data_IF_885170739776
#
_entry.id   IF_885170739776
#
_cell.length_a   1.000
_cell.length_b   1.000
_cell.length_c   1.000
_cell.angle_alpha   90.00
_cell.angle_beta   90.00
_cell.angle_gamma   90.00
#
_symmetry.space_group_name_H-M   'P 1'
#
loop_
_entity.id
_entity.type
_entity.pdbx_description
1 polymer ?
#
# COMPACT_ATOMS: atom_id res chain seq x y z
N UNK A 1 31.02 45.54 -52.10
CA UNK A 1 32.81 45.45 -51.77
C UNK A 1 32.41 45.16 -49.55
N UNK A 2 33.07 43.96 -49.35
CA UNK A 2 32.62 43.38 -48.19
C UNK A 2 32.16 43.40 -47.24
N UNK A 3 31.44 42.35 -46.64
CA UNK A 3 32.28 40.92 -45.65
C UNK A 3 32.24 41.51 -43.74
N UNK A 4 31.21 41.21 -43.31
CA UNK A 4 31.69 40.30 -42.24
C UNK A 4 30.59 39.78 -41.11
N UNK A 5 30.82 38.91 -41.03
CA UNK A 5 29.79 37.68 -39.98
C UNK A 5 29.75 38.15 -38.34
N UNK A 6 28.74 37.96 -37.80
CA UNK A 6 28.68 38.01 -36.03
C UNK A 6 27.91 36.37 -36.18
N UNK A 7 28.20 35.51 -35.70
CA UNK A 7 27.48 34.26 -34.98
C UNK A 7 27.65 34.41 -33.13
N UNK A 8 26.27 34.62 -32.14
CA UNK A 8 26.34 34.38 -31.42
C UNK A 8 25.20 34.09 -30.46
N UNK A 9 24.39 32.38 -31.10
CA UNK A 9 24.69 31.79 -30.20
C UNK A 9 24.48 31.75 -28.62
N UNK A 10 22.80 31.77 -28.57
CA UNK A 10 22.12 31.72 -27.13
C UNK A 10 20.91 31.20 -27.02
N UNK A 11 20.90 29.70 -27.34
CA UNK A 11 19.52 29.47 -27.26
C UNK A 11 19.48 27.66 -26.50
N UNK A 12 20.52 27.35 -26.05
CA UNK A 12 20.99 25.74 -25.82
C UNK A 12 21.61 25.86 -24.54
N UNK A 13 19.88 25.97 -23.21
CA UNK A 13 20.46 25.62 -22.29
C UNK A 13 19.52 25.58 -21.30
N UNK A 14 18.43 25.27 -21.53
CA UNK A 14 16.68 25.39 -20.23
C UNK A 14 16.08 24.09 -20.52
N UNK A 15 16.58 23.50 -21.81
CA UNK A 15 15.53 21.89 -22.05
C UNK A 15 16.17 20.54 -20.92
N UNK A 16 18.04 20.65 -20.49
CA UNK A 16 18.48 19.56 -20.09
C UNK A 16 17.53 19.29 -18.33
N UNK A 17 16.97 19.66 -17.43
CA UNK A 17 16.57 19.95 -16.45
C UNK A 17 14.99 18.95 -16.34
N UNK A 18 14.52 18.97 -17.45
CA UNK A 18 12.95 17.94 -17.55
C UNK A 18 12.99 16.15 -17.14
N UNK A 19 14.30 15.62 -17.37
CA UNK A 19 14.75 14.46 -18.20
C UNK A 19 15.01 13.88 -16.78
N UNK A 20 15.25 13.94 -15.60
CA UNK A 20 15.43 13.22 -14.43
C UNK A 20 14.56 13.32 -13.33
N UNK A 21 13.06 13.28 -13.36
CA UNK A 21 11.83 13.48 -12.51
C UNK A 21 10.91 12.13 -13.34
N UNK A 22 11.71 10.98 -14.21
CA UNK A 22 10.34 10.59 -14.66
C UNK A 22 10.89 8.70 -14.18
N UNK A 23 11.62 8.78 -13.35
CA UNK A 23 11.95 7.54 -12.89
C UNK A 23 11.53 7.40 -11.35
N UNK A 24 11.09 7.65 -10.60
CA UNK A 24 10.75 7.95 -9.14
C UNK A 24 9.01 7.19 -9.08
N UNK A 25 8.41 8.16 -10.29
CA UNK A 25 6.72 7.68 -10.46
C UNK A 25 6.22 6.79 -10.78
N UNK A 26 7.46 5.74 -11.70
CA UNK A 26 6.82 4.45 -11.71
C UNK A 26 6.91 3.19 -11.45
N UNK A 27 7.53 3.10 -10.19
CA UNK A 27 7.40 2.28 -9.25
C UNK A 27 6.71 2.15 -8.96
N UNK A 28 6.04 3.12 -7.95
CA UNK A 28 4.54 3.28 -7.11
C UNK A 28 3.48 2.66 -8.18
N UNK A 29 3.34 3.14 -9.61
CA UNK A 29 2.08 2.79 -10.31
C UNK A 29 2.58 1.48 -10.53
N UNK A 30 3.40 0.79 -10.91
CA UNK A 30 3.86 -0.48 -10.90
C UNK A 30 2.94 -1.66 -10.07
N UNK A 31 3.06 -1.41 -9.13
CA UNK A 31 3.19 -2.05 -7.82
C UNK A 31 1.23 -2.34 -7.75
N UNK A 32 1.21 -0.92 -7.64
CA UNK A 32 -0.73 -1.07 -7.46
C UNK A 32 -1.18 -1.85 -8.42
N UNK A 33 -0.75 -1.69 -10.18
CA UNK A 33 -1.59 -3.08 -11.22
C UNK A 33 -0.89 -4.22 -11.12
N UNK A 34 -0.01 -4.30 -10.27
CA UNK A 34 0.02 -5.65 -9.99
C UNK A 34 -0.96 -6.88 -9.10
N UNK A 35 -1.49 -5.88 -7.51
CA UNK A 35 -2.03 -6.08 -7.50
C UNK A 35 -3.59 -6.28 -7.48
N UNK A 36 -4.13 -5.43 -8.96
CA UNK A 36 -5.18 -5.48 -9.31
C UNK A 36 -5.36 -6.31 -10.74
N UNK A 37 -4.66 -6.97 -11.28
CA UNK A 37 -4.42 -7.84 -12.00
C UNK A 37 -4.46 -9.13 -11.14
N UNK A 38 -4.14 -9.24 -9.56
CA UNK A 38 -4.24 -10.63 -9.21
C UNK A 38 -5.49 -10.83 -8.72
N UNK A 39 -6.07 -9.36 -8.33
CA UNK A 39 -7.75 -9.87 -8.01
C UNK A 39 -8.49 -9.84 -9.37
N UNK A 40 -8.35 -9.72 -10.12
CA UNK A 40 -9.21 -9.90 -11.37
C UNK A 40 -8.83 -11.21 -11.90
N UNK A 41 -7.35 -11.75 -12.10
CA UNK A 41 -7.20 -12.99 -11.88
C UNK A 41 -7.59 -14.47 -11.33
N UNK A 42 -7.51 -13.95 -9.79
CA UNK A 42 -7.90 -15.03 -8.60
C UNK A 42 -9.42 -14.87 -8.53
N UNK A 43 -10.11 -14.04 -9.14
CA UNK A 43 -11.51 -13.79 -9.16
C UNK A 43 -12.37 -13.71 -7.49
N UNK A 44 -10.90 -12.54 -6.95
CA UNK A 44 -11.56 -12.39 -4.96
C UNK A 44 -13.19 -12.51 -5.13
N UNK A 45 -13.33 -13.21 -4.13
CA UNK A 45 -14.40 -12.97 -3.10
C UNK A 45 -14.51 -11.46 -2.62
N UNK A 46 -15.54 -10.50 -3.00
CA UNK A 46 -16.14 -9.37 -2.75
C UNK A 46 -16.97 -9.46 -1.58
N UNK A 47 -16.81 -8.56 -0.61
CA UNK A 47 -17.69 -8.35 0.43
C UNK A 47 -18.14 -6.84 1.22
N UNK A 48 -19.53 -6.51 0.95
CA UNK A 48 -19.60 -5.32 1.52
C UNK A 48 -19.27 -4.86 3.01
N UNK A 49 -19.22 -5.75 3.96
CA UNK A 49 -18.63 -5.41 5.15
C UNK A 49 -18.07 -6.68 5.79
N UNK A 50 -17.03 -6.47 6.85
CA UNK A 50 -16.06 -7.24 7.43
C UNK A 50 -16.98 -7.38 9.29
N UNK A 51 -17.01 -8.00 10.11
CA UNK A 51 -16.88 -7.70 11.66
C UNK A 51 -16.05 -7.21 11.85
N UNK A 52 -16.41 -6.46 13.10
CA UNK A 52 -14.50 -5.67 13.50
C UNK A 52 -14.98 -5.74 15.10
N UNK A 53 -15.75 -7.06 15.40
CA UNK A 53 -15.53 -7.69 17.48
C UNK A 53 -14.22 -8.18 17.15
N UNK A 54 -13.66 -7.62 18.18
CA UNK A 54 -12.62 -8.21 18.37
C UNK A 54 -10.70 -7.27 18.15
N UNK A 55 -9.81 -8.18 18.82
CA UNK A 55 -8.38 -7.88 18.11
C UNK A 55 -9.05 -7.81 16.71
N UNK A 56 -8.29 -6.54 16.05
CA UNK A 56 -8.04 -6.45 14.43
C UNK A 56 -6.47 -6.54 14.38
N UNK A 57 -5.88 -7.19 13.67
CA UNK A 57 -4.74 -7.14 12.70
C UNK A 57 -4.59 -6.62 11.44
N UNK A 58 -3.56 -5.84 11.18
CA UNK A 58 -3.40 -5.36 10.09
C UNK A 58 -2.13 -5.66 9.57
N UNK A 59 -2.19 -6.07 7.91
CA UNK A 59 -0.56 -5.89 7.58
C UNK A 59 -0.71 -5.01 6.46
N UNK A 60 0.36 -3.66 5.91
CA UNK A 60 0.22 -2.80 5.18
C UNK A 60 1.04 -3.16 3.78
N UNK A 61 0.18 -3.79 2.61
CA UNK A 61 1.18 -4.32 1.34
C UNK A 61 1.94 -3.15 0.67
N UNK A 62 1.11 -1.98 0.49
CA UNK A 62 1.36 -0.46 -0.02
C UNK A 62 0.06 0.42 0.45
N UNK A 63 0.60 1.25 -0.35
CA UNK A 63 -0.27 2.76 -0.07
C UNK A 63 -1.94 2.36 -0.62
N UNK A 64 -2.35 1.69 -1.37
CA UNK A 64 -3.51 1.18 -1.54
C UNK A 64 -4.09 0.16 -0.86
N UNK A 65 -3.52 -0.94 -0.89
CA UNK A 65 -3.83 -2.56 -0.05
C UNK A 65 -3.22 -2.38 1.39
N UNK A 66 -4.45 -2.90 1.79
CA UNK A 66 -3.92 -3.92 3.29
C UNK A 66 -4.56 -4.85 3.82
N UNK A 67 -3.82 -5.91 4.15
CA UNK A 67 -4.23 -7.15 4.80
C UNK A 67 -4.60 -7.17 6.10
N UNK A 68 -5.94 -7.58 6.04
CA UNK A 68 -6.91 -7.25 7.45
C UNK A 68 -7.14 -8.56 7.90
N UNK A 69 -7.02 -8.81 9.09
CA UNK A 69 -6.75 -9.88 10.00
C UNK A 69 -8.10 -9.99 11.10
N UNK A 70 -9.01 -10.83 10.97
CA UNK A 70 -9.85 -10.82 12.20
C UNK A 70 -9.39 -12.39 12.67
N UNK A 71 -10.12 -12.41 14.23
CA UNK A 71 -9.95 -14.04 14.52
C UNK A 71 -9.99 -15.18 13.70
N UNK A 72 -11.57 -15.00 13.00
CA UNK A 72 -12.12 -15.99 12.11
C UNK A 72 -11.28 -15.84 10.66
N UNK A 73 -11.07 -15.09 10.12
CA UNK A 73 -10.53 -14.57 8.53
C UNK A 73 -9.77 -13.53 8.18
N UNK A 74 -9.14 -13.83 6.83
CA UNK A 74 -8.35 -12.59 6.75
C UNK A 74 -8.84 -12.03 4.84
N UNK A 75 -8.90 -10.56 5.20
CA UNK A 75 -9.39 -10.27 3.91
C UNK A 75 -8.65 -8.89 3.52
N UNK A 76 -8.58 -8.40 2.30
CA UNK A 76 -7.56 -7.79 1.37
C UNK A 76 -8.68 -6.05 1.54
N UNK A 77 -8.29 -5.29 1.81
CA UNK A 77 -9.13 -4.18 1.66
C UNK A 77 -8.29 -3.02 0.61
N UNK A 78 -9.23 -2.37 -0.19
CA UNK A 78 -8.35 -1.62 -0.88
C UNK A 78 -8.40 -0.34 -0.81
N UNK A 79 -8.11 0.79 -0.54
CA UNK A 79 -8.58 2.07 -0.73
C UNK A 79 -8.62 3.00 -2.31
N UNK A 80 -9.70 3.66 -1.76
CA UNK A 80 -10.22 4.72 -3.18
C UNK A 80 -8.89 5.32 -3.26
N UNK A 81 -7.50 5.31 -3.28
CA UNK A 81 -6.45 6.04 -3.73
C UNK A 81 -5.22 5.31 -3.08
N UNK A 82 -4.09 6.44 -3.06
CA UNK A 82 -2.75 6.05 -2.05
C UNK A 82 -3.00 6.93 -0.72
N UNK A 83 -2.66 6.13 0.22
CA UNK A 83 -3.42 6.36 1.38
C UNK A 83 -1.97 6.59 2.18
N UNK A 84 -1.33 7.86 2.03
CA UNK A 84 -0.20 7.93 2.31
C UNK A 84 0.32 7.51 3.91
N UNK A 85 1.45 6.93 3.93
CA UNK A 85 1.70 6.15 4.95
C UNK A 85 1.24 7.08 6.78
N UNK A 86 0.58 6.82 7.32
CA UNK A 86 -0.09 7.24 8.60
C UNK A 86 1.23 7.19 9.31
N UNK A 87 1.65 8.67 10.05
CA UNK A 87 1.97 8.57 10.74
C UNK A 87 2.73 7.78 12.17
N UNK A 88 3.06 6.70 12.10
CA UNK A 88 3.55 6.04 13.43
C UNK A 88 2.99 6.39 14.39
N UNK A 89 1.90 5.55 15.06
CA UNK A 89 1.95 5.75 16.73
C UNK A 89 0.28 5.42 17.24
N UNK A 90 -0.53 5.54 16.65
CA UNK A 90 -1.54 4.98 17.40
C UNK A 90 -2.71 3.89 16.83
N UNK A 91 -2.71 3.02 17.63
CA UNK A 91 -3.36 1.45 17.23
C UNK A 91 -4.46 2.05 16.41
N UNK A 92 -4.54 1.40 15.36
CA UNK A 92 -5.68 1.76 14.38
C UNK A 92 -7.12 0.85 14.56
N UNK A 93 -7.54 2.27 15.47
CA UNK A 93 -8.69 2.19 15.74
C UNK A 93 -9.52 2.58 14.65
N UNK A 94 -10.02 1.10 13.83
CA UNK A 94 -11.08 1.98 12.69
C UNK A 94 -11.82 3.61 13.02
N UNK A 95 -12.01 4.27 12.13
CA UNK A 95 -12.98 5.42 12.52
C UNK A 95 -14.72 4.63 12.80
N UNK A 96 -14.61 3.36 13.26
CA UNK A 96 -15.98 2.84 13.68
C UNK A 96 -16.82 3.93 14.62
N UNK A 97 -17.72 4.10 14.10
CA UNK A 97 -18.93 4.93 15.16
C UNK A 97 -18.71 3.04 16.36
N UNK A 98 -18.32 4.02 17.48
CA UNK A 98 -18.55 3.13 18.58
C UNK A 98 -19.67 2.05 18.91
N UNK A 99 -20.73 2.31 18.23
CA UNK A 99 -21.46 1.26 18.22
C UNK A 99 -21.68 0.11 16.89
N UNK A 100 -20.78 0.41 15.69
CA UNK A 100 -21.01 -0.36 14.57
C UNK A 100 -19.93 -1.46 15.21
N UNK A 101 -20.57 -2.84 14.88
CA UNK A 101 -20.08 -3.84 15.23
C UNK A 101 -19.32 -4.85 13.75
N UNK A 102 -19.37 -3.57 12.64
CA UNK A 102 -19.31 -4.15 11.20
C UNK A 102 -18.38 -3.01 10.70
N UNK A 103 -17.62 -3.08 9.81
CA UNK A 103 -16.91 -1.98 9.09
C UNK A 103 -17.34 -2.71 7.22
N UNK A 104 -18.17 -1.09 6.86
CA UNK A 104 -18.52 -1.30 5.62
C UNK A 104 -17.85 -0.63 4.46
N UNK A 105 -17.84 -0.98 3.60
CA UNK A 105 -17.53 -0.41 2.16
C UNK A 105 -17.55 0.60 1.56
N UNK A 106 -17.12 1.79 1.28
CA UNK A 106 -17.75 3.29 0.77
C UNK A 106 -18.20 4.20 1.57
N UNK A 107 -18.50 3.63 2.85
CA UNK A 107 -18.58 4.32 4.13
C UNK A 107 -17.82 4.31 5.29
N UNK A 108 -17.15 3.62 5.98
CA UNK A 108 -16.24 3.58 6.94
C UNK A 108 -14.93 4.13 6.78
N UNK A 109 -14.24 4.76 7.13
CA UNK A 109 -12.40 4.48 6.91
C UNK A 109 -11.43 3.78 7.72
N UNK A 110 -10.51 3.11 7.20
CA UNK A 110 -9.64 2.60 7.80
C UNK A 110 -8.33 3.47 7.74
N UNK A 111 -7.57 3.38 8.79
CA UNK A 111 -6.48 4.11 8.92
C UNK A 111 -6.56 6.15 8.21
N UNK A 112 -8.06 6.64 8.61
CA UNK A 112 -8.43 7.46 8.23
C UNK A 112 -8.45 7.61 6.78
N UNK A 113 -8.39 6.32 6.08
CA UNK A 113 -8.41 6.40 4.49
C UNK A 113 -10.07 5.98 4.14
N UNK A 114 -10.45 6.21 2.96
CA UNK A 114 -11.71 5.69 2.97
C UNK A 114 -11.73 3.95 1.74
N UNK A 115 -11.97 3.15 2.26
CA UNK A 115 -12.52 1.84 2.17
C UNK A 115 -13.28 1.60 0.46
N UNK A 116 -12.53 1.07 -0.34
CA UNK A 116 -13.07 1.36 -1.94
C UNK A 116 -13.63 0.12 -1.96
N UNK A 117 -13.22 -0.92 -1.48
CA UNK A 117 -13.26 -2.49 -1.61
C UNK A 117 -13.21 -3.49 -0.59
N UNK A 118 -13.53 -4.65 -0.25
CA UNK A 118 -12.74 -5.82 0.73
C UNK A 118 -13.24 -7.13 -0.08
N UNK A 119 -11.91 -8.14 -0.06
CA UNK A 119 -12.04 -8.79 -0.98
C UNK A 119 -11.91 -10.53 0.92
N UNK A 120 -12.10 -11.52 0.53
CA UNK A 120 -12.14 -12.40 1.32
C UNK A 120 -10.76 -13.41 0.81
N UNK A 121 -9.91 -13.34 1.72
CA UNK A 121 -8.46 -14.45 1.29
C UNK A 121 -8.57 -15.71 1.85
N UNK A 122 -7.98 -16.37 0.54
CA UNK A 122 -7.81 -17.99 1.20
C UNK A 122 -6.37 -17.56 2.29
N UNK A 123 -6.29 -18.79 2.59
CA UNK A 123 -4.41 -18.77 3.39
C UNK A 123 -3.09 -18.68 2.33
N UNK A 124 -3.66 -19.36 0.97
CA UNK A 124 -2.52 -19.41 0.19
C UNK A 124 -2.81 -18.24 -0.55
N UNK A 125 -3.73 -17.29 -1.02
CA UNK A 125 -3.85 -15.93 -1.34
C UNK A 125 -2.96 -14.75 -0.63
N UNK A 126 -3.12 -15.08 0.79
CA UNK A 126 -2.65 -14.46 1.65
C UNK A 126 -0.72 -13.90 1.60
N UNK A 127 -0.60 -15.34 1.30
CA UNK A 127 1.25 -15.67 1.54
C UNK A 127 1.38 -15.14 -0.10
N UNK A 128 0.77 -15.25 -1.40
CA UNK A 128 1.02 -14.83 -2.65
C UNK A 128 1.18 -12.86 -2.46
N UNK A 129 0.04 -12.36 -1.78
CA UNK A 129 0.09 -11.25 -1.83
C UNK A 129 0.85 -10.66 -0.67
N UNK A 130 1.34 -11.17 0.08
CA UNK A 130 2.43 -10.94 1.09
C UNK A 130 3.84 -10.86 -0.03
N UNK A 131 4.57 -11.90 -0.57
CA UNK A 131 5.43 -11.96 -1.57
C UNK A 131 4.75 -11.00 -2.89
N UNK A 132 4.10 -10.45 -3.11
CA UNK A 132 4.49 -8.99 -4.09
C UNK A 132 4.64 -7.90 -3.33
N UNK A 133 3.72 -7.79 -1.85
CA UNK A 133 3.77 -6.76 -1.54
C UNK A 133 4.98 -6.63 -0.76
N UNK A 134 6.07 -7.65 -1.12
CA UNK A 134 7.46 -7.15 -0.91
C UNK A 134 8.57 -7.20 -2.26
N UNK A 135 8.69 -6.18 -2.22
CA UNK A 135 8.95 -5.62 -3.24
C UNK A 135 10.80 -5.97 -2.94
N UNK A 136 12.00 -5.55 -3.68
CA UNK A 136 13.22 -5.84 -3.51
C UNK A 136 14.22 -5.22 -2.94
N UNK A 137 13.91 -4.94 -1.40
CA UNK A 137 14.87 -3.21 -1.04
C UNK A 137 13.79 -3.28 1.07
N UNK A 138 12.91 -3.31 1.08
CA UNK A 138 11.93 -2.99 1.88
C UNK A 138 11.98 -4.49 3.04
N UNK A 139 13.00 -4.12 4.18
CA UNK A 139 13.24 -5.22 5.21
C UNK A 139 11.76 -5.35 5.71
N UNK A 140 11.16 -6.76 6.18
CA UNK A 140 9.62 -7.12 6.24
C UNK A 140 10.01 -6.43 7.73
N UNK A 141 9.59 -5.56 7.95
CA UNK A 141 9.23 -4.72 9.32
C UNK A 141 8.62 -5.74 10.42
N UNK A 142 9.45 -6.27 10.92
CA UNK A 142 9.28 -6.96 12.07
C UNK A 142 8.03 -6.57 13.31
N UNK A 143 6.72 -6.60 12.88
CA UNK A 143 5.65 -6.70 13.92
C UNK A 143 6.15 -7.55 14.81
N UNK A 144 6.90 -7.92 15.40
CA UNK A 144 6.99 -8.97 16.43
C UNK A 144 7.15 -8.60 18.28
N UNK A 145 6.09 -8.41 18.87
CA UNK A 145 6.22 -8.55 20.01
C UNK A 145 6.35 -10.32 20.28
N UNK A 146 7.40 -10.40 20.09
CA UNK A 146 8.48 -11.32 20.90
C UNK A 146 9.68 -11.20 21.65
N UNK A 147 9.79 -11.56 22.45
CA UNK A 147 10.80 -11.22 23.51
C UNK A 147 11.93 -12.13 22.74
N UNK A 148 13.11 -11.40 22.51
CA UNK A 148 14.71 -11.85 22.11
C UNK A 148 15.06 -12.85 23.26
N UNK A 149 14.69 -13.95 23.05
CA UNK A 149 15.96 -15.03 24.19
C UNK A 149 16.96 -15.52 23.52
N UNK A 150 17.67 -14.63 23.47
CA UNK A 150 19.02 -15.52 23.25
C UNK A 150 19.91 -16.18 23.68
N UNK A 151 20.03 -17.61 23.16
CA UNK A 151 20.59 -18.45 23.74
C UNK A 151 22.03 -18.31 24.38
N UNK A 152 21.97 -18.14 25.96
CA UNK A 152 23.20 -17.76 26.65
C UNK A 152 24.04 -19.41 26.86
N UNK A 153 25.31 -19.54 26.17
CA UNK A 153 25.67 -20.85 25.96
C UNK A 153 26.76 -20.48 27.76
N UNK A 154 26.67 -21.37 28.13
CA UNK A 154 27.20 -21.88 29.09
C UNK A 154 27.77 -23.72 29.05
#
# INVERSE_FOLDING_TARGET
MTIRLARFATAAGLAALLLLGACAATEEAEDASAFRDFIEVTELKSVQAIRTFGALDHEVLNDEYVVVTNRDQDYLLEYWGSCAKDPFTLRVKPDVRRDARKMYVGIDTFRGCRIKALYELSPDQVIELRNMGMAPGEKPRQTRGEPSVIGSVR
#
